data_IF_558391522677
#
_entry.id   IF_558391522677
#
_cell.length_a   1.000
_cell.length_b   1.000
_cell.length_c   1.000
_cell.angle_alpha   90.00
_cell.angle_beta   90.00
_cell.angle_gamma   90.00
#
_symmetry.space_group_name_H-M   'P 1'
#
loop_
_entity.id
_entity.type
_entity.pdbx_description
1 polymer ?
#
# COMPACT_ATOMS: atom_id res chain seq x y z
N UNK A 1 80.91 64.32 -70.32
CA UNK A 1 79.61 65.56 -69.76
C UNK A 1 79.35 64.83 -68.39
N UNK A 2 78.93 65.68 -67.53
CA UNK A 2 78.79 65.09 -66.13
C UNK A 2 77.35 65.88 -66.16
N UNK A 3 76.19 65.19 -66.15
CA UNK A 3 74.84 66.22 -66.36
C UNK A 3 74.61 66.52 -64.66
N UNK A 4 74.42 67.75 -64.65
CA UNK A 4 73.72 68.05 -63.33
C UNK A 4 71.82 68.01 -63.05
N UNK A 5 72.30 67.30 -62.11
CA UNK A 5 70.77 66.79 -61.78
C UNK A 5 69.81 68.42 -61.05
N UNK A 6 68.44 67.43 -61.41
CA UNK A 6 67.40 68.65 -61.13
C UNK A 6 66.56 68.09 -60.21
N UNK A 7 65.85 68.59 -58.96
CA UNK A 7 65.23 67.86 -58.23
C UNK A 7 63.77 68.10 -59.02
N UNK A 8 63.10 67.64 -59.32
CA UNK A 8 61.49 67.87 -60.03
C UNK A 8 60.81 67.40 -58.60
N UNK A 9 60.15 68.53 -57.75
CA UNK A 9 59.08 68.76 -57.04
C UNK A 9 57.64 68.22 -57.91
N UNK A 10 57.04 66.72 -57.70
CA UNK A 10 56.02 66.63 -57.96
C UNK A 10 55.19 67.16 -56.78
N UNK A 11 54.19 67.86 -56.94
CA UNK A 11 52.96 68.44 -55.50
C UNK A 11 52.60 66.92 -55.92
N UNK A 12 51.90 66.78 -54.16
CA UNK A 12 51.24 65.98 -54.14
C UNK A 12 49.62 66.07 -53.87
N UNK A 13 49.34 65.37 -54.56
CA UNK A 13 47.90 65.37 -55.21
C UNK A 13 47.08 65.61 -53.57
N UNK A 14 46.12 66.56 -53.57
CA UNK A 14 45.22 66.97 -53.08
C UNK A 14 44.34 65.76 -52.36
N UNK A 15 44.13 65.33 -51.10
CA UNK A 15 42.86 64.75 -50.82
C UNK A 15 41.41 65.03 -50.72
N UNK A 16 40.82 64.71 -51.67
CA UNK A 16 39.69 64.83 -51.65
C UNK A 16 38.85 64.24 -50.79
N UNK A 17 38.47 64.88 -49.62
CA UNK A 17 37.83 64.03 -48.46
C UNK A 17 36.13 64.35 -49.26
N UNK A 18 36.05 62.97 -49.67
CA UNK A 18 34.44 62.43 -49.85
C UNK A 18 33.67 62.40 -48.96
N UNK A 19 32.80 63.54 -49.33
CA UNK A 19 31.62 63.46 -47.97
C UNK A 19 30.83 62.08 -48.07
N UNK A 20 30.79 61.99 -46.73
CA UNK A 20 30.14 60.18 -46.28
C UNK A 20 28.55 60.34 -46.42
N UNK A 21 28.31 61.61 -46.50
CA UNK A 21 26.71 61.75 -46.81
C UNK A 21 26.17 60.65 -48.24
N UNK A 22 26.77 60.89 -49.07
CA UNK A 22 25.75 59.70 -50.29
C UNK A 22 26.44 58.38 -50.46
N UNK A 23 26.62 57.54 -49.36
CA UNK A 23 26.64 55.89 -49.66
C UNK A 23 25.64 55.69 -49.23
N UNK A 24 25.08 55.31 -50.12
CA UNK A 24 23.28 54.73 -49.94
C UNK A 24 23.82 53.55 -49.46
N UNK A 25 23.50 53.08 -47.99
CA UNK A 25 23.75 52.27 -46.96
C UNK A 25 23.49 51.04 -48.28
N UNK A 26 24.35 49.90 -48.22
CA UNK A 26 23.64 48.72 -48.92
C UNK A 26 22.67 47.59 -48.05
N UNK A 27 21.73 47.39 -48.91
CA UNK A 27 20.41 47.29 -48.38
C UNK A 27 20.75 45.93 -47.70
N UNK A 28 20.90 45.95 -46.22
CA UNK A 28 20.74 44.34 -45.55
C UNK A 28 20.40 43.26 -46.81
N UNK A 29 21.07 41.91 -46.18
CA UNK A 29 20.56 40.79 -47.28
C UNK A 29 19.09 40.80 -46.64
N UNK A 30 17.86 40.93 -47.61
CA UNK A 30 16.82 40.34 -47.04
C UNK A 30 17.34 39.19 -46.88
N UNK A 31 16.57 38.57 -44.94
CA UNK A 31 16.35 37.09 -44.97
C UNK A 31 15.51 36.68 -45.88
N UNK A 32 16.12 35.94 -46.56
CA UNK A 32 15.53 35.24 -48.17
C UNK A 32 14.79 34.36 -47.00
N UNK A 33 13.39 34.10 -46.94
CA UNK A 33 12.93 33.78 -46.22
C UNK A 33 13.12 31.84 -46.31
N UNK A 34 13.90 30.96 -45.27
CA UNK A 34 13.91 29.49 -45.91
C UNK A 34 13.15 29.05 -46.53
N UNK A 35 13.47 28.71 -47.72
CA UNK A 35 12.31 27.59 -48.71
C UNK A 35 12.58 26.57 -47.82
N UNK A 36 11.50 26.37 -47.01
CA UNK A 36 11.69 24.84 -46.81
C UNK A 36 11.48 23.67 -47.69
N UNK A 37 12.68 23.42 -48.06
CA UNK A 37 13.04 22.29 -48.86
C UNK A 37 12.27 21.02 -48.59
N UNK A 38 10.97 20.91 -49.04
CA UNK A 38 10.62 19.46 -48.77
C UNK A 38 11.13 18.92 -49.80
N UNK A 39 12.03 18.15 -49.43
CA UNK A 39 12.51 16.97 -49.85
C UNK A 39 12.18 15.80 -49.54
N UNK A 40 11.69 15.01 -50.69
CA UNK A 40 10.57 13.71 -49.91
C UNK A 40 11.04 13.05 -48.84
N UNK A 41 12.33 12.80 -48.72
CA UNK A 41 12.78 12.26 -47.49
C UNK A 41 12.15 12.66 -46.17
N UNK A 42 12.74 14.44 -46.35
CA UNK A 42 11.87 15.23 -45.01
C UNK A 42 10.26 15.04 -44.77
N UNK A 43 9.77 14.70 -46.12
CA UNK A 43 8.17 14.69 -45.73
C UNK A 43 7.72 13.57 -44.88
N UNK A 44 8.48 12.47 -45.67
CA UNK A 44 8.18 10.73 -45.28
C UNK A 44 8.55 10.89 -43.47
N UNK A 45 9.72 11.70 -43.31
CA UNK A 45 10.20 11.56 -41.24
C UNK A 45 9.39 12.17 -40.54
N UNK A 46 8.46 13.67 -41.41
CA UNK A 46 7.55 14.35 -40.57
C UNK A 46 6.31 13.58 -40.63
N UNK A 47 5.57 12.57 -41.43
CA UNK A 47 4.49 12.02 -41.91
C UNK A 47 4.63 11.18 -40.56
N UNK A 48 5.94 10.17 -40.29
CA UNK A 48 6.34 9.21 -39.44
C UNK A 48 5.84 9.90 -37.54
N UNK A 49 6.83 10.76 -37.59
CA UNK A 49 6.73 11.57 -36.45
C UNK A 49 5.47 11.99 -36.13
N UNK A 50 4.33 12.41 -37.10
CA UNK A 50 2.53 13.11 -36.58
C UNK A 50 2.83 11.64 -36.08
N UNK A 51 2.50 10.63 -36.76
CA UNK A 51 1.88 9.33 -37.06
C UNK A 51 1.85 8.76 -36.19
N UNK A 52 3.11 8.64 -35.25
CA UNK A 52 3.41 8.18 -33.82
C UNK A 52 2.70 8.85 -32.78
N UNK A 53 2.53 10.54 -32.51
CA UNK A 53 2.03 11.21 -31.94
C UNK A 53 0.63 11.21 -31.83
N UNK A 54 0.18 10.97 -32.89
CA UNK A 54 -1.30 10.76 -33.04
C UNK A 54 -1.80 9.13 -32.54
N UNK A 55 -0.68 7.89 -32.95
CA UNK A 55 -1.12 6.64 -31.98
C UNK A 55 -0.77 7.12 -30.77
N UNK A 56 0.21 7.57 -30.31
CA UNK A 56 0.28 7.73 -28.72
C UNK A 56 -0.89 8.96 -27.79
N UNK A 57 -1.15 9.97 -28.29
CA UNK A 57 -2.25 10.81 -28.12
C UNK A 57 -3.80 10.11 -28.36
N UNK A 58 -3.79 8.93 -29.23
CA UNK A 58 -5.29 8.15 -29.01
C UNK A 58 -5.44 6.78 -28.55
N UNK A 59 -4.53 6.20 -27.83
CA UNK A 59 -3.44 5.73 -26.58
C UNK A 59 -3.87 6.01 -25.28
N UNK A 60 -3.51 7.43 -25.60
CA UNK A 60 -3.63 8.62 -23.76
C UNK A 60 -4.92 8.87 -24.12
N UNK A 61 -6.20 9.12 -24.94
CA UNK A 61 -7.27 8.88 -24.84
C UNK A 61 -8.18 8.17 -24.81
N UNK A 62 -7.70 6.98 -24.67
CA UNK A 62 -8.53 5.71 -24.53
C UNK A 62 -8.15 5.53 -23.34
N UNK A 63 -7.26 5.71 -22.79
CA UNK A 63 -6.78 5.13 -21.44
C UNK A 63 -7.73 6.24 -20.48
N UNK A 64 -8.02 7.56 -21.07
CA UNK A 64 -8.33 8.73 -20.18
C UNK A 64 -9.70 9.10 -20.55
N UNK A 65 -10.50 8.29 -21.68
CA UNK A 65 -12.24 8.48 -21.62
C UNK A 65 -12.53 6.81 -21.88
N UNK A 66 -11.98 6.08 -22.25
CA UNK A 66 -13.26 4.60 -22.37
C UNK A 66 -12.49 4.34 -21.14
N UNK A 67 -11.02 4.23 -20.42
CA UNK A 67 -11.06 3.35 -19.00
C UNK A 67 -11.18 4.16 -17.68
N UNK A 68 -11.68 5.48 -17.86
CA UNK A 68 -12.01 6.66 -17.14
C UNK A 68 -12.54 6.22 -15.95
N UNK A 69 -13.77 4.86 -15.91
CA UNK A 69 -14.42 4.35 -15.21
C UNK A 69 -13.35 3.46 -14.26
N UNK A 70 -12.57 3.06 -14.29
CA UNK A 70 -11.58 2.58 -13.55
C UNK A 70 -10.34 3.56 -13.11
N UNK A 71 -10.84 4.77 -12.78
CA UNK A 71 -9.60 5.69 -12.56
C UNK A 71 -10.41 6.41 -11.77
N UNK A 72 -11.83 7.04 -11.52
CA UNK A 72 -12.84 7.49 -11.13
C UNK A 72 -13.07 6.70 -9.93
N UNK A 73 -13.90 5.65 -9.96
CA UNK A 73 -13.70 4.40 -8.76
C UNK A 73 -12.39 4.84 -7.95
N UNK A 74 -11.51 4.65 -8.11
CA UNK A 74 -10.09 4.48 -6.99
C UNK A 74 -9.94 5.47 -6.47
N UNK A 75 -10.02 7.06 -6.57
CA UNK A 75 -9.37 8.85 -6.15
C UNK A 75 -10.28 8.63 -4.77
N UNK A 76 -11.56 7.55 -4.52
CA UNK A 76 -12.11 8.34 -3.22
C UNK A 76 -11.69 7.89 -1.86
N UNK A 77 -10.73 6.95 -1.87
CA UNK A 77 -9.93 6.45 -0.58
C UNK A 77 -8.94 4.83 -1.15
N UNK A 78 -8.71 4.45 -2.10
CA UNK A 78 -7.82 3.29 -1.83
C UNK A 78 -6.93 3.52 -2.78
N UNK A 79 -5.53 3.53 -1.56
CA UNK A 79 -4.33 3.32 -2.49
C UNK A 79 -4.42 2.08 -3.23
N UNK A 80 -4.18 2.28 -4.21
CA UNK A 80 -3.65 1.30 -5.05
C UNK A 80 -2.68 0.02 -5.00
N UNK A 81 -2.79 -0.73 -3.99
CA UNK A 81 -1.50 -2.17 -3.52
C UNK A 81 -1.65 -3.26 -4.84
N UNK A 82 -1.13 -3.20 -5.56
CA UNK A 82 -0.98 -4.35 -6.56
C UNK A 82 -0.63 -5.37 -5.46
N UNK A 83 -1.80 -6.40 -5.38
CA UNK A 83 -2.02 -7.48 -4.59
C UNK A 83 -2.41 -8.36 -5.38
N UNK A 84 -0.42 -8.62 -5.50
CA UNK A 84 -0.29 -10.42 -6.09
C UNK A 84 -1.40 -10.94 -5.61
N UNK A 85 -2.28 -11.77 -6.54
CA UNK A 85 -3.18 -12.64 -6.65
C UNK A 85 -2.67 -14.38 -6.56
N UNK A 86 -1.74 -14.95 -5.27
CA UNK A 86 -0.92 -16.15 -5.27
C UNK A 86 -2.00 -17.15 -6.06
N UNK A 87 -0.92 -17.62 -7.27
CA UNK A 87 -2.06 -19.24 -7.34
C UNK A 87 -1.93 -20.11 -6.94
N UNK A 88 -2.89 -20.83 -6.59
CA UNK A 88 -3.34 -21.59 -5.60
C UNK A 88 -2.31 -22.93 -5.81
N UNK A 89 -2.07 -23.80 -4.54
CA UNK A 89 -0.89 -24.66 -4.92
C UNK A 89 -1.73 -25.90 -5.81
N UNK A 90 -1.10 -26.81 -6.06
CA UNK A 90 -1.18 -28.13 -7.21
C UNK A 90 -2.21 -28.60 -5.50
N UNK A 91 -2.93 -29.78 -6.00
CA UNK A 91 -3.51 -31.06 -5.15
C UNK A 91 -2.17 -31.80 -5.21
N UNK A 92 -1.84 -32.50 -3.94
CA UNK A 92 -1.48 -33.45 -3.94
C UNK A 92 -2.00 -34.89 -3.71
N UNK A 93 -1.63 -35.91 -4.81
CA UNK A 93 -2.50 -37.57 -4.43
C UNK A 93 -0.91 -38.21 -4.49
N UNK A 94 -1.69 -39.01 -3.57
CA UNK A 94 -0.88 -40.33 -3.14
C UNK A 94 -0.61 -41.66 -4.27
N UNK A 95 -0.27 -42.08 -4.57
CA UNK A 95 -0.67 -43.60 -5.84
C UNK A 95 -1.63 -44.02 -5.98
N UNK A 96 -2.50 -43.76 -4.70
CA UNK A 96 -3.87 -44.27 -4.94
C UNK A 96 -4.93 -43.46 -5.24
N UNK A 97 -4.64 -42.18 -5.62
CA UNK A 97 -5.36 -40.73 -5.77
C UNK A 97 -5.92 -40.34 -4.76
N UNK A 98 -5.34 -40.49 -3.55
CA UNK A 98 -6.26 -39.95 -2.11
C UNK A 98 -5.35 -38.75 -2.12
N UNK A 99 -6.44 -37.39 -2.20
CA UNK A 99 -5.70 -36.13 -1.83
C UNK A 99 -5.01 -36.32 -0.61
N UNK A 100 -3.57 -35.73 -0.36
CA UNK A 100 -3.21 -35.78 0.68
C UNK A 100 -2.80 -34.21 1.44
N UNK A 101 -2.89 -33.42 0.49
CA UNK A 101 -3.05 -31.60 0.81
C UNK A 101 -3.78 -31.09 -0.21
N UNK A 102 -4.23 -30.15 0.81
CA UNK A 102 -5.74 -29.76 -0.46
C UNK A 102 -5.47 -28.12 0.02
N UNK A 103 -6.01 -27.18 -0.74
CA UNK A 103 -6.15 -25.39 -0.47
C UNK A 103 -7.51 -25.57 0.17
N UNK A 104 -7.48 -25.17 1.46
CA UNK A 104 -8.55 -24.37 2.49
C UNK A 104 -8.19 -23.22 2.14
N UNK A 105 -9.52 -22.47 2.06
CA UNK A 105 -9.70 -20.84 2.44
C UNK A 105 -9.57 -20.69 3.88
N UNK A 106 -8.39 -20.10 3.94
CA UNK A 106 -8.62 -19.44 5.92
C UNK A 106 -8.86 -18.43 5.29
N UNK A 107 -10.09 -17.99 6.42
CA UNK A 107 -10.28 -16.16 6.39
C UNK A 107 -9.68 -15.65 7.98
N UNK A 108 -9.11 -14.39 7.96
CA UNK A 108 -9.03 -13.83 9.09
C UNK A 108 -9.35 -12.85 9.82
N UNK A 109 -10.11 -12.34 10.85
CA UNK A 109 -10.73 -10.88 10.83
C UNK A 109 -9.85 -9.85 11.57
N UNK A 110 -9.29 -8.93 11.34
CA UNK A 110 -8.07 -8.04 11.95
C UNK A 110 -9.00 -7.02 12.31
N UNK A 111 -9.15 -6.68 13.67
CA UNK A 111 -10.08 -5.60 13.82
C UNK A 111 -8.38 -4.47 14.45
N UNK A 112 -8.78 -3.23 14.20
CA UNK A 112 -7.42 -2.23 14.54
C UNK A 112 -7.87 -1.26 15.27
N UNK A 113 -7.24 -1.54 16.74
CA UNK A 113 -7.77 -0.71 17.76
C UNK A 113 -7.91 0.51 17.89
N UNK A 114 -7.69 1.59 16.66
CA UNK A 114 -7.66 3.04 16.46
C UNK A 114 -8.96 3.21 15.88
N UNK A 115 -9.42 2.35 15.32
CA UNK A 115 -10.93 2.79 14.14
C UNK A 115 -12.38 2.60 14.73
N UNK A 116 -11.88 2.06 16.40
CA UNK A 116 -13.03 1.63 17.60
C UNK A 116 -13.01 2.90 18.71
N UNK A 117 -14.37 2.88 19.20
CA UNK A 117 -14.59 4.08 20.13
C UNK A 117 -13.60 4.02 21.12
N UNK A 118 -13.55 5.66 21.39
CA UNK A 118 -12.41 5.78 22.38
C UNK A 118 -12.75 4.79 24.02
N UNK A 119 -11.53 4.64 24.64
CA UNK A 119 -12.06 3.41 25.25
C UNK A 119 -11.64 4.73 26.63
N UNK A 120 -11.27 6.01 26.81
CA UNK A 120 -11.67 6.70 27.84
C UNK A 120 -12.93 7.66 28.36
N UNK A 121 -13.74 7.07 27.38
CA UNK A 121 -15.20 7.91 27.77
C UNK A 121 -16.29 5.95 28.28
N UNK A 122 -17.31 5.86 28.98
CA UNK A 122 -17.68 5.39 29.31
C UNK A 122 -18.89 4.71 28.22
N UNK A 123 -19.22 5.68 27.68
CA UNK A 123 -20.03 5.14 26.19
C UNK A 123 -19.29 4.62 25.34
N UNK A 124 -18.18 5.43 25.34
CA UNK A 124 -17.16 4.19 24.06
C UNK A 124 -16.59 3.14 24.38
N UNK A 125 -16.65 2.60 25.97
CA UNK A 125 -16.18 1.43 26.50
C UNK A 125 -17.30 0.54 26.19
N UNK A 126 -18.74 1.27 26.21
CA UNK A 126 -19.90 -0.24 26.37
C UNK A 126 -20.12 -0.06 24.98
N UNK A 127 -19.88 0.78 23.91
CA UNK A 127 -19.77 0.81 21.84
C UNK A 127 -18.38 -0.52 21.76
N UNK A 128 -17.59 -0.33 22.32
CA UNK A 128 -16.62 -1.41 22.06
C UNK A 128 -16.55 -2.92 22.60
N UNK A 129 -17.50 -3.07 23.63
CA UNK A 129 -17.79 -4.23 23.99
C UNK A 129 -19.02 -4.85 23.19
N UNK A 130 -20.14 -3.95 23.04
CA UNK A 130 -20.92 -4.50 22.27
C UNK A 130 -20.52 -4.57 20.69
N UNK A 131 -19.63 -4.36 19.99
CA UNK A 131 -18.69 -4.59 18.73
C UNK A 131 -18.19 -6.02 19.41
N UNK A 132 -17.13 -5.90 20.26
CA UNK A 132 -16.50 -7.53 20.45
C UNK A 132 -17.62 -8.16 20.77
N UNK A 133 -18.52 -8.35 21.42
CA UNK A 133 -20.15 -9.35 21.06
C UNK A 133 -20.43 -9.64 19.86
N UNK A 134 -20.70 -8.47 19.05
CA UNK A 134 -20.89 -9.17 18.13
C UNK A 134 -20.18 -9.68 16.93
N UNK A 135 -18.62 -9.25 17.04
CA UNK A 135 -17.95 -10.20 16.65
C UNK A 135 -17.36 -11.30 16.92
N UNK A 136 -17.89 -12.34 18.33
CA UNK A 136 -17.60 -12.63 18.83
C UNK A 136 -18.88 -13.65 18.50
N UNK A 137 -19.96 -13.49 18.54
CA UNK A 137 -21.12 -14.01 17.84
C UNK A 137 -21.11 -14.71 17.24
N UNK A 138 -20.83 -13.58 15.62
CA UNK A 138 -20.78 -13.76 14.07
C UNK A 138 -19.60 -14.69 13.66
N UNK A 139 -18.82 -14.36 14.33
CA UNK A 139 -17.44 -15.56 14.36
C UNK A 139 -17.48 -17.29 14.87
N UNK A 140 -18.73 -16.94 15.30
CA UNK A 140 -18.53 -18.07 16.54
C UNK A 140 -17.45 -18.70 17.09
N UNK A 141 -16.73 -17.75 18.00
CA UNK A 141 -15.74 -17.73 18.91
C UNK A 141 -16.26 -18.68 20.32
N UNK A 142 -15.52 -19.63 20.17
CA UNK A 142 -16.08 -20.36 21.50
C UNK A 142 -15.47 -19.10 22.85
N UNK A 143 -16.55 -18.71 23.59
CA UNK A 143 -16.42 -17.63 24.63
C UNK A 143 -15.02 -18.27 25.46
N UNK A 144 -13.83 -17.52 25.24
CA UNK A 144 -12.71 -17.80 25.93
C UNK A 144 -12.86 -17.40 26.95
N UNK A 145 -13.09 -17.67 28.62
CA UNK A 145 -12.70 -17.23 29.67
C UNK A 145 -11.58 -17.10 30.06
N UNK A 146 -10.32 -16.14 30.24
CA UNK A 146 -9.43 -15.95 30.90
C UNK A 146 -8.98 -16.12 32.31
N UNK A 147 -8.95 -17.00 32.86
CA UNK A 147 -8.59 -17.05 34.24
C UNK A 147 -7.21 -16.43 34.42
N UNK A 148 -7.01 -15.88 35.85
CA UNK A 148 -5.44 -15.19 35.55
C UNK A 148 -4.91 -16.23 37.18
N UNK A 149 -4.67 -17.02 37.42
CA UNK A 149 -4.38 -17.64 38.37
C UNK A 149 -3.58 -16.97 39.65
N UNK A 150 -2.69 -16.36 39.76
CA UNK A 150 -2.27 -14.75 40.10
C UNK A 150 -3.48 -14.17 40.90
N UNK A 151 -4.63 -13.84 40.53
CA UNK A 151 -5.77 -12.82 40.93
C UNK A 151 -6.67 -14.05 41.68
N UNK A 152 -6.31 -15.32 41.82
CA UNK A 152 -7.07 -16.52 42.76
C UNK A 152 -6.59 -15.76 44.19
N UNK A 153 -7.88 -16.16 45.17
CA UNK A 153 -7.33 -15.88 46.30
C UNK A 153 -6.35 -17.13 46.89
N UNK A 154 -5.42 -16.98 47.38
CA UNK A 154 -4.56 -18.39 48.13
C UNK A 154 -5.58 -19.06 49.05
N UNK A 155 -6.63 -18.98 49.74
CA UNK A 155 -7.12 -19.43 50.70
C UNK A 155 -8.18 -20.22 49.96
N UNK A 156 -8.50 -21.87 50.25
CA UNK A 156 -9.20 -23.13 50.21
C UNK A 156 -10.57 -22.52 49.53
N UNK A 157 -11.29 -22.32 50.75
CA UNK A 157 -12.31 -22.35 51.10
C UNK A 157 -13.08 -20.56 49.95
N UNK A 158 -12.67 -19.48 49.79
CA UNK A 158 -12.67 -18.66 49.15
C UNK A 158 -12.19 -19.03 47.38
N UNK A 159 -11.40 -19.66 46.66
CA UNK A 159 -11.22 -19.93 45.88
C UNK A 159 -12.32 -20.83 45.41
N UNK A 160 -12.69 -21.71 46.23
CA UNK A 160 -14.04 -22.56 46.10
C UNK A 160 -15.17 -21.18 45.73
N UNK A 161 -15.66 -20.85 46.78
CA UNK A 161 -16.19 -19.81 46.00
C UNK A 161 -16.89 -19.00 45.22
N UNK A 162 -15.40 -18.74 44.33
CA UNK A 162 -15.26 -17.99 42.98
C UNK A 162 -15.24 -19.12 42.40
N UNK A 163 -14.97 -20.21 41.95
CA UNK A 163 -15.10 -21.22 41.29
C UNK A 163 -16.40 -21.41 40.65
N UNK A 164 -17.30 -21.68 42.47
CA UNK A 164 -18.62 -21.73 42.28
C UNK A 164 -19.43 -20.52 41.92
N UNK A 165 -19.34 -19.03 41.98
CA UNK A 165 -19.74 -18.11 41.31
C UNK A 165 -19.27 -17.75 39.43
N UNK A 166 -18.15 -17.83 39.75
CA UNK A 166 -17.67 -18.29 37.96
C UNK A 166 -18.55 -19.04 37.45
N UNK A 167 -18.59 -19.92 37.65
CA UNK A 167 -19.38 -21.48 36.93
C UNK A 167 -20.51 -20.90 36.65
N UNK A 168 -21.50 -20.24 37.65
CA UNK A 168 -22.44 -19.68 37.61
C UNK A 168 -22.87 -18.89 36.69
N UNK A 169 -22.03 -17.79 37.14
CA UNK A 169 -21.89 -16.47 35.57
C UNK A 169 -22.07 -17.21 34.28
N UNK A 170 -20.96 -17.91 33.79
CA UNK A 170 -20.74 -18.72 32.68
C UNK A 170 -21.70 -19.52 32.56
N UNK A 171 -22.42 -19.96 32.99
CA UNK A 171 -23.50 -21.77 33.01
C UNK A 171 -22.87 -22.57 32.46
N UNK A 172 -21.63 -23.12 32.72
CA UNK A 172 -20.82 -24.08 32.79
C UNK A 172 -20.54 -24.89 33.86
N UNK A 173 -20.15 -25.70 34.36
CA UNK A 173 -20.07 -26.85 35.22
C UNK A 173 -18.52 -26.21 35.76
N UNK A 174 -19.03 -26.96 37.63
CA UNK A 174 -17.43 -26.21 38.04
C UNK A 174 -16.35 -26.66 37.98
N UNK A 175 -16.64 -28.06 37.77
CA UNK A 175 -15.42 -29.07 37.59
C UNK A 175 -14.81 -28.42 36.01
N UNK A 176 -15.45 -28.02 35.33
CA UNK A 176 -14.67 -27.38 33.79
C UNK A 176 -13.96 -26.59 34.20
N UNK A 177 -14.35 -25.37 34.65
CA UNK A 177 -13.52 -24.62 35.22
C UNK A 177 -12.17 -24.82 36.28
N UNK A 178 -12.55 -25.61 37.49
CA UNK A 178 -11.56 -25.91 38.58
C UNK A 178 -10.45 -26.74 38.13
N UNK A 179 -10.67 -27.84 37.45
CA UNK A 179 -10.35 -28.70 37.28
C UNK A 179 -8.62 -28.50 36.59
N UNK A 180 -8.49 -28.17 35.34
CA UNK A 180 -7.41 -26.92 34.44
C UNK A 180 -6.87 -26.50 35.27
N UNK A 181 -7.02 -25.10 36.25
CA UNK A 181 -6.41 -24.59 36.78
C UNK A 181 -5.83 -25.35 38.06
N UNK A 182 -6.47 -25.89 38.55
CA UNK A 182 -5.34 -26.60 39.87
C UNK A 182 -4.11 -27.82 39.94
N UNK A 183 -4.64 -28.39 38.12
CA UNK A 183 -3.82 -29.14 37.47
C UNK A 183 -2.59 -28.50 36.69
N UNK A 184 -2.70 -26.81 36.47
CA UNK A 184 -1.58 -26.35 36.15
C UNK A 184 -0.84 -25.66 37.18
N UNK A 185 -1.49 -25.14 38.28
CA UNK A 185 -0.91 -24.72 39.74
C UNK A 185 -0.30 -25.81 40.01
N UNK A 186 -0.43 -27.03 39.99
CA UNK A 186 0.46 -28.05 40.65
C UNK A 186 1.36 -28.39 39.92
N UNK A 187 1.06 -28.74 38.56
CA UNK A 187 2.49 -28.68 37.73
C UNK A 187 3.04 -28.01 37.63
N UNK A 188 2.90 -26.25 38.03
CA UNK A 188 3.62 -25.08 38.04
C UNK A 188 4.63 -25.46 39.38
N UNK A 189 3.72 -25.80 40.36
CA UNK A 189 4.77 -26.03 41.84
C UNK A 189 5.88 -27.29 41.28
N UNK A 190 5.59 -28.83 40.87
CA UNK A 190 6.23 -29.29 40.80
C UNK A 190 7.71 -29.49 39.62
N UNK A 191 7.27 -28.43 38.48
CA UNK A 191 7.99 -27.86 37.58
C UNK A 191 9.00 -26.54 38.42
N UNK A 192 8.60 -26.22 39.60
CA UNK A 192 9.00 -25.10 40.15
C UNK A 192 9.08 -23.66 39.15
N UNK A 193 7.88 -24.15 38.22
CA UNK A 193 7.97 -22.67 37.30
C UNK A 193 6.77 -21.84 37.85
N UNK A 194 6.94 -20.69 37.05
CA UNK A 194 5.36 -19.77 37.44
C UNK A 194 4.29 -20.44 36.74
N UNK A 195 3.09 -20.41 36.81
CA UNK A 195 1.71 -20.87 36.78
C UNK A 195 1.67 -19.79 35.43
N UNK A 196 1.24 -20.34 34.51
CA UNK A 196 0.34 -20.00 33.09
C UNK A 196 -0.37 -18.22 33.72
N UNK A 197 0.20 -17.46 32.96
CA UNK A 197 -0.65 -16.03 32.96
C UNK A 197 -2.00 -15.61 32.89
N UNK A 198 -2.59 -17.06 31.83
CA UNK A 198 -4.05 -17.26 31.88
C UNK A 198 -4.33 -18.73 31.25
N UNK A 199 -5.28 -19.43 31.74
CA UNK A 199 -5.46 -20.20 31.19
C UNK A 199 -6.79 -20.10 30.54
N UNK A 200 -6.92 -21.06 29.32
CA UNK A 200 -8.18 -20.94 28.29
C UNK A 200 -9.37 -22.02 28.97
N UNK A 201 -10.25 -21.55 29.81
CA UNK A 201 -11.11 -22.72 29.73
C UNK A 201 -12.35 -22.33 28.78
N UNK A 202 -12.60 -23.46 27.83
CA UNK A 202 -14.08 -23.63 27.25
C UNK A 202 -15.29 -23.68 27.73
N UNK A 203 -15.95 -22.06 27.49
CA UNK A 203 -17.29 -22.03 27.83
C UNK A 203 -18.17 -22.98 26.86
N UNK A 204 -19.13 -23.39 27.11
CA UNK A 204 -20.04 -24.20 26.20
C UNK A 204 -21.17 -22.95 25.46
N UNK A 205 -21.05 -23.24 24.46
CA UNK A 205 -22.06 -24.40 24.07
C UNK A 205 -21.87 -25.06 22.29
N UNK A 206 -20.85 -24.89 22.00
CA UNK A 206 -20.72 -25.67 20.93
C UNK A 206 -19.68 -26.60 20.42
N UNK A 207 -18.84 -26.97 21.49
CA UNK A 207 -18.01 -28.08 21.19
C UNK A 207 -18.15 -29.58 21.29
N UNK A 208 -19.35 -29.96 21.62
CA UNK A 208 -19.88 -31.19 21.19
C UNK A 208 -20.05 -31.86 19.60
N UNK A 209 -19.56 -32.40 19.27
CA UNK A 209 -19.17 -33.51 18.04
C UNK A 209 -19.35 -32.83 16.83
N UNK A 210 -18.08 -33.04 16.26
CA UNK A 210 -18.31 -32.86 14.68
C UNK A 210 -17.82 -34.20 14.41
N UNK A 211 -18.80 -35.33 13.96
CA UNK A 211 -18.61 -36.32 13.21
C UNK A 211 -18.33 -35.92 11.67
#
# INVERSE_FOLDING_TARGET
>A
MRKRYQPTFRPKKRIEIERMVDKKRPKSPERTKDQIRLTRRTLVFKGLAVSSFAALSGRLFYLQVVDQQRSIDAQQQFNRRDFPLPAARGLIYDRDRKPLADNLKSWSVAVVPANLPDDETDDGKLQRQAIYVTLANQLAMADVVIIRPAELYADQPKREETYTRLAAAIGVAVETIRDPIETEIALAAKEKRAAQRSIKVPAGSTDLKLE
#
